data_IF_909162593257
#
_entry.id   IF_909162593257
#
_cell.length_a   1.000
_cell.length_b   1.000
_cell.length_c   1.000
_cell.angle_alpha   90.00
_cell.angle_beta   90.00
_cell.angle_gamma   90.00
#
_symmetry.space_group_name_H-M   'P 1'
#
loop_
_entity.id
_entity.type
_entity.pdbx_description
1 polymer ?
#
# COMPACT_ATOMS: atom_id res chain seq x y z
N UNK A 1 25.49 -38.30 -60.69
CA UNK A 1 25.15 -38.91 -59.49
C UNK A 1 25.12 -38.06 -58.38
N UNK A 2 23.88 -37.22 -57.66
CA UNK A 2 24.15 -36.35 -56.09
C UNK A 2 24.07 -37.39 -55.31
N UNK A 3 24.34 -36.89 -53.87
CA UNK A 3 23.87 -36.72 -53.05
C UNK A 3 24.36 -36.27 -51.95
N UNK A 4 24.27 -35.49 -50.90
CA UNK A 4 24.22 -35.01 -50.25
C UNK A 4 24.12 -36.11 -48.96
N UNK A 5 24.91 -35.79 -47.84
CA UNK A 5 24.99 -35.96 -46.54
C UNK A 5 24.30 -35.30 -45.33
N UNK A 6 23.20 -35.10 -45.21
CA UNK A 6 22.45 -33.68 -43.92
C UNK A 6 23.56 -34.24 -42.69
N UNK A 7 24.03 -32.69 -41.81
CA UNK A 7 24.71 -32.85 -40.99
C UNK A 7 23.51 -33.36 -39.70
N UNK A 8 23.95 -34.03 -38.76
CA UNK A 8 22.49 -33.96 -37.61
C UNK A 8 22.57 -33.20 -36.68
N UNK A 9 21.60 -32.13 -36.96
CA UNK A 9 21.00 -31.54 -36.17
C UNK A 9 21.46 -32.12 -34.17
N UNK A 10 21.85 -31.56 -33.49
CA UNK A 10 22.08 -31.57 -32.11
C UNK A 10 20.69 -30.93 -31.29
N UNK A 11 20.49 -31.89 -30.44
CA UNK A 11 19.68 -31.59 -29.96
C UNK A 11 19.72 -30.22 -29.01
N UNK A 12 19.11 -29.17 -28.95
CA UNK A 12 19.52 -28.10 -28.16
C UNK A 12 18.84 -28.25 -26.97
N UNK A 13 19.53 -28.64 -25.79
CA UNK A 13 19.54 -28.88 -24.26
C UNK A 13 18.96 -27.74 -24.30
N UNK A 14 17.47 -27.55 -24.14
CA UNK A 14 16.64 -26.37 -23.67
C UNK A 14 17.72 -25.92 -21.92
N UNK A 15 18.28 -25.44 -21.59
CA UNK A 15 19.37 -24.41 -20.66
C UNK A 15 17.91 -24.00 -19.95
N UNK A 16 16.92 -24.41 -18.92
CA UNK A 16 16.30 -23.37 -18.66
C UNK A 16 16.97 -21.89 -18.36
N UNK A 17 16.87 -20.99 -18.84
CA UNK A 17 17.23 -20.02 -18.39
C UNK A 17 16.57 -19.38 -16.93
N UNK A 18 17.89 -19.43 -16.13
CA UNK A 18 18.12 -19.34 -14.89
C UNK A 18 17.75 -17.98 -15.10
N UNK A 19 16.51 -17.25 -15.25
CA UNK A 19 16.21 -15.81 -14.56
C UNK A 19 17.15 -15.34 -13.76
N UNK A 20 17.93 -14.41 -14.56
CA UNK A 20 19.07 -13.50 -13.69
C UNK A 20 18.36 -13.32 -12.42
N UNK A 21 18.30 -12.96 -11.24
CA UNK A 21 18.17 -12.63 -9.91
C UNK A 21 17.98 -11.69 -10.22
N UNK A 22 17.18 -10.22 -10.29
CA UNK A 22 17.35 -9.18 -10.68
C UNK A 22 17.86 -8.62 -9.42
N UNK A 23 18.63 -7.28 -9.71
CA UNK A 23 19.20 -6.55 -8.25
C UNK A 23 17.53 -6.45 -7.14
N UNK A 24 17.55 -7.46 -6.20
CA UNK A 24 16.78 -7.09 -4.94
C UNK A 24 16.90 -5.67 -4.37
N UNK A 25 16.44 -4.59 -5.64
CA UNK A 25 16.37 -3.37 -4.88
C UNK A 25 15.47 -3.48 -3.52
N UNK A 26 16.03 -3.25 -2.22
CA UNK A 26 15.22 -3.50 -0.93
C UNK A 26 14.37 -2.58 -1.04
N UNK A 27 13.39 -2.95 -0.47
CA UNK A 27 11.37 -2.70 -0.92
C UNK A 27 11.99 -1.34 0.32
N UNK A 28 12.05 -0.25 0.16
CA UNK A 28 12.32 0.86 1.12
C UNK A 28 10.38 1.45 1.38
N UNK A 29 10.46 0.78 2.50
CA UNK A 29 8.95 0.99 2.88
C UNK A 29 9.27 2.88 3.47
N UNK A 30 8.13 3.56 2.51
CA UNK A 30 7.80 4.63 2.79
C UNK A 30 7.86 4.97 4.53
N UNK A 31 6.91 4.09 5.34
CA UNK A 31 6.79 3.96 6.67
C UNK A 31 6.90 2.71 7.46
N UNK A 32 7.69 3.24 8.61
CA UNK A 32 7.63 2.80 9.93
C UNK A 32 6.70 0.99 9.89
N UNK A 33 6.21 0.36 10.98
CA UNK A 33 6.10 -0.59 11.04
C UNK A 33 4.69 0.22 12.27
N UNK A 34 5.23 0.79 12.89
CA UNK A 34 4.48 1.76 13.95
C UNK A 34 3.47 2.58 13.65
N UNK A 35 4.32 3.38 12.37
CA UNK A 35 3.76 5.03 11.55
C UNK A 35 2.36 4.23 10.99
N UNK A 36 2.96 2.59 10.50
CA UNK A 36 1.48 1.99 9.16
C UNK A 36 0.27 2.13 10.42
N UNK A 37 0.35 1.28 11.46
CA UNK A 37 -0.83 1.30 12.43
C UNK A 37 -1.09 2.72 12.80
N UNK A 38 -0.51 3.82 12.99
CA UNK A 38 -1.37 4.79 12.91
C UNK A 38 -1.72 5.35 12.22
N UNK A 39 -0.97 5.29 10.85
CA UNK A 39 -2.00 5.39 9.46
C UNK A 39 -3.45 4.36 9.55
N UNK A 40 -3.55 3.76 9.72
CA UNK A 40 -4.54 2.80 9.98
C UNK A 40 -5.63 3.45 11.10
N UNK A 41 -5.65 3.56 11.99
CA UNK A 41 -6.26 4.29 12.81
C UNK A 41 -6.67 5.45 12.06
N UNK A 42 -5.94 6.45 11.64
CA UNK A 42 -6.19 7.64 10.78
C UNK A 42 -7.40 6.80 10.06
N UNK A 43 -7.29 6.13 9.13
CA UNK A 43 -8.50 6.12 8.34
C UNK A 43 -9.43 5.59 9.06
N UNK A 44 -9.49 4.71 9.73
CA UNK A 44 -10.73 4.03 10.86
C UNK A 44 -11.74 5.51 11.38
N UNK A 45 -10.99 6.52 11.86
CA UNK A 45 -11.37 7.32 12.90
C UNK A 45 -12.06 8.13 11.31
N UNK A 46 -11.53 8.59 10.38
CA UNK A 46 -11.88 9.61 9.39
C UNK A 46 -13.10 8.41 8.66
N UNK A 47 -13.28 7.33 8.64
CA UNK A 47 -14.45 6.31 8.36
C UNK A 47 -15.55 6.64 9.15
N UNK A 48 -15.39 6.26 10.82
CA UNK A 48 -16.02 6.90 12.13
C UNK A 48 -17.01 8.49 11.98
N UNK A 49 -16.21 9.57 11.31
CA UNK A 49 -16.73 10.40 10.92
C UNK A 49 -17.74 10.45 10.03
N UNK A 50 -17.45 9.36 8.78
CA UNK A 50 -17.94 9.78 7.48
C UNK A 50 -19.75 9.01 7.99
N UNK A 51 -19.37 8.06 8.76
CA UNK A 51 -20.47 6.96 9.33
C UNK A 51 -21.29 7.90 10.36
N UNK A 52 -20.95 8.97 10.98
CA UNK A 52 -21.83 9.67 12.38
C UNK A 52 -22.50 10.44 11.10
N UNK A 53 -21.80 11.39 10.12
CA UNK A 53 -22.05 12.00 8.91
C UNK A 53 -23.82 11.12 8.18
N UNK A 54 -22.98 9.75 7.94
CA UNK A 54 -24.60 9.14 7.16
C UNK A 54 -25.62 8.68 7.91
N UNK A 55 -25.75 8.66 9.15
CA UNK A 55 -26.97 8.76 9.81
C UNK A 55 -28.48 9.55 9.22
N UNK A 56 -29.53 8.48 9.51
CA UNK A 56 -30.89 9.29 9.22
C UNK A 56 -32.00 9.88 9.85
N UNK A 57 -31.42 10.17 10.96
CA UNK A 57 -31.99 11.17 12.14
C UNK A 57 -30.93 12.61 12.17
N UNK A 58 -32.21 13.16 11.63
CA UNK A 58 -32.41 15.31 11.75
C UNK A 58 -30.93 15.18 10.93
N UNK A 59 -31.33 15.98 9.61
CA UNK A 59 -29.89 16.49 8.77
C UNK A 59 -29.16 17.98 9.54
N UNK A 60 -30.35 18.45 11.00
CA UNK A 60 -29.40 19.70 11.32
C UNK A 60 -29.30 19.88 12.96
N UNK A 61 -29.47 18.29 12.59
CA UNK A 61 -28.24 17.43 14.31
C UNK A 61 -26.82 18.25 14.82
N UNK A 62 -26.41 19.12 15.60
CA UNK A 62 -25.20 19.08 15.43
C UNK A 62 -24.16 18.53 15.83
N UNK A 63 -24.78 17.24 15.97
CA UNK A 63 -23.32 16.10 15.64
C UNK A 63 -22.91 15.80 13.85
N UNK A 64 -23.95 16.34 12.89
CA UNK A 64 -23.31 16.00 11.57
C UNK A 64 -23.11 17.22 10.67
N UNK A 65 -23.32 17.90 11.60
CA UNK A 65 -22.88 19.90 11.45
C UNK A 65 -21.75 20.20 11.73
N UNK A 66 -21.35 19.54 12.85
CA UNK A 66 -20.26 19.88 13.79
C UNK A 66 -19.25 19.31 14.11
N UNK A 67 -19.62 17.78 14.74
CA UNK A 67 -18.87 16.82 15.36
C UNK A 67 -18.62 16.00 14.41
N UNK A 68 -19.24 15.70 13.24
CA UNK A 68 -18.91 14.58 12.33
C UNK A 68 -17.57 15.30 11.56
N UNK A 69 -17.68 16.62 10.96
CA UNK A 69 -16.69 17.33 9.85
C UNK A 69 -15.41 17.45 10.96
N UNK A 70 -15.61 17.71 12.29
CA UNK A 70 -14.21 17.87 13.37
C UNK A 70 -13.70 16.47 13.30
N UNK A 71 -14.26 15.35 13.95
CA UNK A 71 -13.84 13.95 13.87
C UNK A 71 -13.21 13.79 12.46
N UNK A 72 -14.21 13.95 11.72
CA UNK A 72 -12.80 13.95 9.86
C UNK A 72 -12.00 14.57 9.67
N UNK A 73 -11.43 15.76 10.69
CA UNK A 73 -10.60 16.95 10.18
C UNK A 73 -9.75 16.11 11.22
N UNK A 74 -9.67 15.61 12.36
CA UNK A 74 -9.15 15.14 13.61
C UNK A 74 -8.34 13.74 12.77
N UNK A 75 -9.23 13.22 12.54
CA UNK A 75 -8.53 12.07 11.65
C UNK A 75 -7.52 12.11 10.13
N UNK A 76 -8.16 13.00 9.83
CA UNK A 76 -6.43 13.84 8.21
C UNK A 76 -5.30 14.10 9.36
N UNK A 77 -5.74 14.92 10.25
CA UNK A 77 -4.71 15.03 11.32
C UNK A 77 -3.61 14.47 11.86
N UNK A 78 -4.46 13.16 11.94
CA UNK A 78 -3.84 11.82 13.06
C UNK A 78 -3.12 11.23 12.14
N UNK A 79 -3.58 10.90 10.27
CA UNK A 79 -3.00 10.79 8.79
C UNK A 79 -1.82 11.40 8.29
N UNK A 80 -2.05 12.99 9.02
CA UNK A 80 -0.40 13.72 8.59
C UNK A 80 0.74 13.59 9.33
N UNK A 81 -0.26 13.53 10.86
CA UNK A 81 1.13 12.84 11.67
C UNK A 81 1.81 11.67 11.73
N UNK A 82 1.01 10.69 11.22
CA UNK A 82 1.75 9.33 10.86
C UNK A 82 2.28 9.51 9.74
N UNK A 83 2.17 9.84 8.35
CA UNK A 83 3.01 10.38 7.41
C UNK A 83 4.66 11.41 7.63
N UNK A 84 4.33 12.22 8.12
CA UNK A 84 5.21 12.90 8.70
C UNK A 84 6.11 12.75 9.74
N UNK A 85 5.60 11.98 10.80
CA UNK A 85 6.50 10.97 12.03
C UNK A 85 7.80 10.30 11.13
N UNK A 86 8.94 10.35 11.56
CA UNK A 86 9.91 10.23 10.94
C UNK A 86 10.06 8.99 11.28
N UNK A 87 10.31 7.45 11.02
CA UNK A 87 10.77 6.15 11.43
C UNK A 87 11.39 6.71 12.63
N UNK A 88 11.09 6.30 13.84
CA UNK A 88 11.49 6.24 14.48
C UNK A 88 12.31 4.64 15.13
N UNK A 89 14.09 4.76 14.71
CA UNK A 89 14.85 3.65 15.11
C UNK A 89 14.84 3.86 16.09
N UNK A 90 14.34 2.12 16.24
CA UNK A 90 14.10 1.72 17.56
C UNK A 90 15.84 1.27 17.77
N UNK A 91 16.23 1.88 18.79
CA UNK A 91 17.65 1.87 19.28
C UNK A 91 17.94 -0.14 20.08
#
# INVERSE_FOLDING_TARGET
MATTPVKPATPYKSTATKTASAPETPSQFIFDKANYKLFIASIAVVALGFILMAGTTDIYSTTKIVIAPVVVLAGFGLGFVAILKKPQAKA
#
